data_IF_082672477003
#
_entry.id   IF_082672477003
#
_cell.length_a   1.000
_cell.length_b   1.000
_cell.length_c   1.000
_cell.angle_alpha   90.00
_cell.angle_beta   90.00
_cell.angle_gamma   90.00
#
_symmetry.space_group_name_H-M   'P 1'
#
loop_
_entity.id
_entity.type
_entity.pdbx_description
1 polymer ?
#
# COMPACT_ATOMS: atom_id res chain seq x y z
N UNK A 1 -0.29 6.74 -16.40
CA UNK A 1 -1.32 5.65 -16.29
C UNK A 1 -1.09 4.60 -14.94
N UNK A 2 -1.64 4.61 -13.85
CA UNK A 2 -1.30 3.68 -12.57
C UNK A 2 -1.61 2.40 -13.01
N UNK A 3 -0.73 1.53 -13.14
CA UNK A 3 -0.50 0.08 -13.40
C UNK A 3 -1.49 -0.58 -12.37
N UNK A 4 -2.59 -1.67 -12.88
CA UNK A 4 -3.52 -1.93 -12.21
C UNK A 4 -3.07 -2.77 -10.81
N UNK A 5 -1.45 -3.52 -10.74
CA UNK A 5 -1.08 -4.23 -9.91
C UNK A 5 -0.83 -2.76 -8.48
N UNK A 6 -0.54 -1.25 -8.71
CA UNK A 6 -0.29 -0.59 -7.84
C UNK A 6 -1.75 -0.07 -7.56
N UNK A 7 -2.93 0.37 -8.04
CA UNK A 7 -3.96 0.37 -7.94
C UNK A 7 -4.23 -0.95 -6.64
N UNK A 8 -4.38 -2.25 -7.03
CA UNK A 8 -4.48 -3.31 -5.94
C UNK A 8 -3.97 -3.46 -4.82
N UNK A 9 -2.62 -3.09 -5.04
CA UNK A 9 -1.76 -2.94 -3.68
C UNK A 9 -2.39 -2.07 -2.71
N UNK A 10 -2.54 -0.32 -3.26
CA UNK A 10 -2.95 0.80 -2.47
C UNK A 10 -4.14 0.74 -2.22
N UNK A 11 -5.65 -0.64 -2.50
CA UNK A 11 -6.37 -0.71 -1.98
C UNK A 11 -6.36 -1.74 -0.70
N UNK A 12 -5.04 -2.64 -0.96
CA UNK A 12 -5.54 -3.63 0.17
C UNK A 12 -4.82 -2.85 1.32
N UNK A 13 -3.71 -1.69 1.14
CA UNK A 13 -3.09 -0.82 2.14
C UNK A 13 -4.24 0.15 2.73
N UNK A 14 -5.18 0.88 1.88
CA UNK A 14 -6.10 1.55 2.06
C UNK A 14 -6.73 0.78 3.37
N UNK A 15 -7.37 -0.35 2.94
CA UNK A 15 -8.40 -1.04 3.94
C UNK A 15 -7.71 -1.38 5.19
N UNK A 16 -6.70 -2.11 5.19
CA UNK A 16 -5.80 -2.67 6.77
C UNK A 16 -5.03 -2.16 7.04
N UNK A 17 -4.38 -0.80 7.07
CA UNK A 17 -3.85 0.72 7.35
C UNK A 17 -2.27 -0.27 7.37
N UNK A 18 -1.57 -1.05 8.03
CA UNK A 18 -0.42 -1.67 8.36
C UNK A 18 -0.64 -3.34 7.62
N UNK A 19 0.22 -4.02 6.29
CA UNK A 19 0.13 -5.36 5.93
C UNK A 19 1.44 -5.62 5.78
N UNK A 20 1.80 -6.85 6.05
CA UNK A 20 3.04 -7.64 5.92
C UNK A 20 3.17 -8.37 4.04
N UNK A 21 4.28 -8.14 3.34
CA UNK A 21 4.49 -8.19 2.13
C UNK A 21 3.53 -9.84 2.11
N UNK A 22 3.31 -10.65 2.73
CA UNK A 22 2.87 -12.27 2.71
C UNK A 22 1.33 -12.13 2.62
N UNK A 23 1.02 -10.99 3.56
CA UNK A 23 -0.46 -11.06 3.90
C UNK A 23 -0.71 -10.24 2.29
N UNK A 24 -0.07 -9.32 1.51
CA UNK A 24 -0.26 -8.28 0.82
C UNK A 24 -0.32 -9.34 -0.78
N UNK A 25 0.86 -10.51 -0.62
CA UNK A 25 0.49 -11.39 -1.87
C UNK A 25 -0.77 -12.21 -1.71
N UNK A 26 -0.96 -12.71 -0.51
CA UNK A 26 -2.55 -13.49 -0.42
C UNK A 26 -3.60 -12.68 -0.96
N UNK A 27 -3.85 -11.30 -0.50
CA UNK A 27 -4.77 -10.81 -0.62
C UNK A 27 -5.12 -9.76 -2.25
N UNK A 28 -3.65 -9.30 -2.28
CA UNK A 28 -3.82 -8.96 -3.96
C UNK A 28 -3.82 -9.85 -5.48
N UNK A 29 -3.59 -11.22 -4.69
CA UNK A 29 -2.77 -12.50 -5.36
C UNK A 29 -1.99 -12.21 -6.86
N UNK A 30 -0.91 -10.99 -6.44
CA UNK A 30 0.28 -10.54 -7.20
C UNK A 30 1.52 -11.40 -6.86
N UNK A 31 2.17 -11.51 -7.64
CA UNK A 31 3.95 -12.48 -7.66
C UNK A 31 4.32 -11.19 -6.00
N UNK A 32 5.26 -12.26 -5.72
CA UNK A 32 6.16 -11.40 -4.21
C UNK A 32 7.37 -10.31 -5.06
N UNK A 33 7.84 -10.46 -5.93
CA UNK A 33 8.80 -9.45 -6.94
C UNK A 33 8.04 -8.40 -7.45
N UNK A 34 6.59 -8.41 -8.13
CA UNK A 34 5.56 -7.53 -8.10
C UNK A 34 5.48 -6.76 -7.10
N UNK A 35 4.77 -6.96 -6.27
CA UNK A 35 4.78 -6.17 -4.88
C UNK A 35 5.65 -5.30 -4.46
N UNK A 36 7.33 -6.57 -4.22
CA UNK A 36 8.26 -5.50 -4.00
C UNK A 36 8.31 -4.23 -4.86
N UNK A 37 8.73 -4.32 -6.40
CA UNK A 37 8.79 -3.35 -7.28
C UNK A 37 7.96 -2.27 -7.36
N UNK A 38 6.74 -2.42 -7.04
CA UNK A 38 5.46 -1.17 -7.13
C UNK A 38 6.23 -0.78 -5.45
N UNK A 39 6.28 -1.60 -4.72
CA UNK A 39 6.44 -0.66 -3.24
C UNK A 39 7.35 0.21 -3.31
N UNK A 40 8.41 -0.11 -4.03
CA UNK A 40 9.82 0.75 -3.98
C UNK A 40 9.02 1.81 -4.76
N UNK A 41 8.89 1.84 -5.70
CA UNK A 41 8.18 3.14 -6.90
C UNK A 41 7.09 3.76 -5.69
N UNK A 42 6.39 2.96 -5.03
CA UNK A 42 5.31 3.94 -4.49
C UNK A 42 5.94 4.70 -2.90
N UNK A 43 7.23 4.09 -2.82
CA UNK A 43 7.66 4.64 -1.58
C UNK A 43 8.70 5.37 -1.97
N UNK A 44 9.65 5.94 -3.36
CA UNK A 44 10.10 6.49 -4.09
C UNK A 44 8.75 7.95 -3.90
N UNK A 45 8.16 7.81 -4.52
CA UNK A 45 6.57 8.62 -4.74
C UNK A 45 5.97 9.59 -3.56
N UNK A 46 6.66 9.05 -2.35
CA UNK A 46 6.25 9.22 -0.78
C UNK A 46 4.89 9.01 -0.28
N UNK A 47 4.26 7.68 -1.13
CA UNK A 47 2.77 6.86 -0.82
C UNK A 47 3.00 6.04 0.17
N UNK A 48 3.67 5.49 0.28
CA UNK A 48 3.85 4.43 1.14
C UNK A 48 5.23 4.48 2.00
N UNK A 49 5.27 3.82 3.24
CA UNK A 49 6.00 3.43 4.45
C UNK A 49 6.33 2.06 4.56
N UNK A 50 7.66 1.95 4.65
CA UNK A 50 8.34 0.20 4.97
C UNK A 50 9.23 0.10 6.27
N UNK A 51 8.69 -0.69 7.33
CA UNK A 51 9.24 -0.80 8.44
C UNK A 51 9.86 -2.07 7.75
N UNK A 52 11.27 -2.64 8.79
CA UNK A 52 11.81 -3.85 8.08
C UNK A 52 11.66 -4.16 9.99
N UNK A 53 11.46 -5.62 10.21
CA UNK A 53 11.61 -6.28 11.54
C UNK A 53 12.37 -7.64 11.26
N UNK A 54 13.87 -7.21 11.03
CA UNK A 54 14.84 -8.63 10.82
C UNK A 54 13.79 -8.73 9.28
N UNK A 55 13.46 -10.14 9.33
CA UNK A 55 13.20 -10.76 7.94
C UNK A 55 11.33 -10.25 7.40
N UNK A 56 10.60 -9.11 8.54
CA UNK A 56 9.48 -9.13 8.83
C UNK A 56 9.45 -7.83 7.96
N UNK A 57 8.99 -7.41 6.97
CA UNK A 57 8.41 -6.38 5.95
C UNK A 57 7.39 -5.80 6.45
N UNK A 58 6.71 -4.79 6.96
CA UNK A 58 5.04 -4.01 7.03
C UNK A 58 5.27 -3.23 5.71
N UNK A 59 3.94 -2.81 5.81
CA UNK A 59 3.86 -1.40 4.51
C UNK A 59 2.52 -0.92 5.31
N UNK A 60 2.57 0.19 4.76
CA UNK A 60 1.70 1.14 4.93
C UNK A 60 1.47 2.54 4.75
N UNK A 61 0.53 3.25 4.48
CA UNK A 61 0.14 4.30 3.83
C UNK A 61 0.95 5.37 4.35
N UNK A 62 1.85 6.48 4.01
CA UNK A 62 2.19 7.23 4.50
C UNK A 62 1.62 8.49 4.09
N UNK A 63 0.60 8.86 5.44
CA UNK A 63 -0.02 9.74 5.93
C UNK A 63 0.59 11.28 5.83
N UNK A 64 1.81 11.57 5.94
CA UNK A 64 2.29 13.04 6.23
C UNK A 64 2.22 13.90 4.87
N UNK A 65 2.20 13.17 3.89
CA UNK A 65 1.62 14.19 2.68
C UNK A 65 0.13 14.49 3.00
N UNK A 66 -0.33 15.75 3.27
CA UNK A 66 -2.07 16.17 3.12
C UNK A 66 -2.67 15.81 1.75
N UNK A 67 -1.59 15.62 0.76
CA UNK A 67 -2.77 15.10 -0.63
C UNK A 67 -2.84 13.39 -0.35
N UNK A 68 -2.19 12.97 0.39
CA UNK A 68 -1.87 11.19 0.87
C UNK A 68 -3.23 11.18 1.30
N UNK A 69 -3.19 11.29 2.98
CA UNK A 69 -4.13 11.87 4.05
C UNK A 69 -5.35 12.21 3.47
N UNK A 70 -5.44 12.98 2.40
CA UNK A 70 -7.01 13.55 1.97
C UNK A 70 -7.50 12.09 1.03
N UNK A 71 -6.91 11.50 0.41
CA UNK A 71 -6.82 10.44 -0.26
C UNK A 71 -7.71 9.25 0.42
N UNK A 72 -6.87 8.87 1.61
CA UNK A 72 -6.96 7.89 2.56
C UNK A 72 -7.96 8.28 3.36
N UNK A 73 -8.97 9.27 3.79
CA UNK A 73 -9.97 9.48 4.17
C UNK A 73 -11.19 9.96 3.31
N UNK A 74 -11.11 10.08 2.30
CA UNK A 74 -12.19 9.83 0.96
C UNK A 74 -12.21 8.25 1.06
N UNK A 75 -10.72 7.52 0.99
CA UNK A 75 -11.59 5.99 0.38
C UNK A 75 -12.40 5.33 1.82
N UNK A 76 -12.32 5.72 2.82
CA UNK A 76 -12.66 5.40 3.96
C UNK A 76 -13.93 5.60 4.47
N UNK A 77 -14.40 6.89 3.98
CA UNK A 77 -15.55 7.51 3.46
C UNK A 77 -16.63 6.34 2.36
N UNK A 78 -15.60 6.09 1.50
CA UNK A 78 -16.58 5.56 0.01
C UNK A 78 -16.74 3.96 0.54
N UNK A 79 -15.78 3.59 0.69
CA UNK A 79 -15.51 1.88 1.76
C UNK A 79 -16.90 1.75 3.09
N UNK A 80 -17.22 2.85 3.66
CA UNK A 80 -18.37 2.78 4.63
C UNK A 80 -19.68 3.64 4.34
N UNK A 81 -19.63 3.47 3.20
CA UNK A 81 -21.63 3.61 2.42
C UNK A 81 -21.55 2.01 1.57
#
# INVERSE_FOLDING_TARGET
>A
MASKGKVRILKVLMKEGQVNISRLVKLTGLHHDVIVKNMEELKEMGIVEEKRYGRLRIYMIDLRDPKISGLYEIFKEIENL
#
